data_IF_349873768134
#
_entry.id   IF_349873768134
#
_cell.length_a   1.000
_cell.length_b   1.000
_cell.length_c   1.000
_cell.angle_alpha   90.00
_cell.angle_beta   90.00
_cell.angle_gamma   90.00
#
_symmetry.space_group_name_H-M   'P 1'
#
loop_
_entity.id
_entity.type
_entity.pdbx_description
1 polymer ?
#
# COMPACT_ATOMS: atom_id res chain seq x y z
N UNK A 1 -5.56 38.09 48.14
CA UNK A 1 -6.78 37.55 47.14
C UNK A 1 -6.14 37.55 46.03
N UNK A 2 -5.82 36.44 45.21
CA UNK A 2 -5.59 36.22 43.51
C UNK A 2 -5.80 34.87 43.59
N UNK A 3 -6.83 34.26 42.70
CA UNK A 3 -7.27 33.00 43.10
C UNK A 3 -7.02 32.44 41.22
N UNK A 4 -5.73 32.02 41.34
CA UNK A 4 -5.41 31.02 40.32
C UNK A 4 -6.21 29.92 40.02
N UNK A 5 -6.92 29.71 38.95
CA UNK A 5 -7.86 28.66 38.36
C UNK A 5 -6.64 27.78 37.83
N UNK A 6 -6.14 26.79 38.34
CA UNK A 6 -5.58 25.77 37.60
C UNK A 6 -5.99 23.99 37.73
N UNK A 7 -7.18 24.01 36.58
CA UNK A 7 -8.05 22.70 36.51
C UNK A 7 -7.31 21.82 35.91
N UNK A 8 -5.38 21.54 35.63
CA UNK A 8 -4.79 20.62 35.78
C UNK A 8 -3.77 20.43 36.28
N UNK A 9 -3.78 20.10 37.50
CA UNK A 9 -2.70 19.06 37.96
C UNK A 9 -3.30 17.87 37.66
N UNK A 10 -2.27 16.93 37.64
CA UNK A 10 -2.20 15.69 36.99
C UNK A 10 -2.47 14.99 38.34
N UNK A 11 -3.23 13.95 38.67
CA UNK A 11 -3.27 13.13 39.79
C UNK A 11 -2.53 12.43 40.26
N UNK A 12 -2.03 12.16 41.18
CA UNK A 12 -1.00 11.71 42.09
C UNK A 12 -1.23 10.19 42.07
N UNK A 13 -0.49 9.68 41.28
CA UNK A 13 -0.36 8.01 41.06
C UNK A 13 0.59 7.45 41.67
N UNK A 14 0.51 6.39 42.75
CA UNK A 14 1.34 5.42 43.08
C UNK A 14 1.57 4.49 42.58
N UNK A 15 2.95 3.98 42.00
CA UNK A 15 3.17 2.69 41.64
C UNK A 15 3.76 2.18 42.75
N UNK A 16 3.74 0.65 42.89
CA UNK A 16 4.11 -0.13 44.40
C UNK A 16 4.77 -1.63 43.44
N UNK A 17 4.88 -1.81 41.99
CA UNK A 17 5.55 -2.50 41.58
C UNK A 17 7.01 -2.96 41.97
N UNK A 18 7.19 -3.64 42.40
CA UNK A 18 8.47 -4.20 42.85
C UNK A 18 9.57 -4.44 41.73
N UNK A 19 9.76 -4.76 40.83
CA UNK A 19 9.66 -5.39 39.17
C UNK A 19 10.39 -3.96 38.66
N UNK A 20 11.29 -4.27 37.83
CA UNK A 20 11.60 -2.93 37.03
C UNK A 20 11.14 -3.24 35.23
N UNK A 21 10.46 -2.40 34.89
CA UNK A 21 9.94 -2.51 33.79
C UNK A 21 11.26 -2.38 32.51
N UNK A 22 11.68 -3.39 32.16
CA UNK A 22 13.26 -3.43 31.43
C UNK A 22 12.50 -3.38 29.82
N UNK A 23 11.26 -3.22 29.37
CA UNK A 23 11.07 -3.06 28.20
C UNK A 23 9.89 -2.12 28.05
N UNK A 24 9.72 -1.05 27.30
CA UNK A 24 8.63 -0.14 27.38
C UNK A 24 7.38 -0.75 26.64
N UNK A 25 6.14 0.09 27.00
CA UNK A 25 5.23 0.00 26.00
C UNK A 25 5.39 0.16 24.47
N UNK A 26 5.44 -0.68 23.47
CA UNK A 26 5.43 -0.21 22.40
C UNK A 26 4.06 0.66 22.17
N UNK A 27 4.48 1.48 20.61
CA UNK A 27 2.76 1.83 19.99
C UNK A 27 2.19 1.29 19.57
N UNK A 28 0.88 1.27 20.31
CA UNK A 28 -0.27 -0.11 20.12
C UNK A 28 -1.00 0.06 19.05
N UNK A 29 -0.79 0.89 18.24
CA UNK A 29 -1.32 1.07 16.30
C UNK A 29 -0.30 0.74 15.44
N UNK A 30 1.22 0.38 15.84
CA UNK A 30 2.36 -0.22 15.20
C UNK A 30 2.14 -1.36 14.39
N UNK A 31 1.37 -2.36 14.93
CA UNK A 31 0.82 -3.76 13.98
C UNK A 31 -0.67 -3.13 12.63
N UNK A 32 -1.13 -2.41 12.77
CA UNK A 32 -1.70 -1.73 11.86
C UNK A 32 -1.23 -0.71 10.62
N UNK A 33 -0.45 0.27 11.20
CA UNK A 33 0.27 0.98 10.65
C UNK A 33 1.37 -0.05 9.47
N UNK A 34 1.97 -0.80 9.94
CA UNK A 34 3.00 -1.57 9.52
C UNK A 34 2.58 -2.27 8.27
N UNK A 35 1.50 -2.85 8.93
CA UNK A 35 0.75 -3.76 8.13
C UNK A 35 -0.17 -3.17 6.49
N UNK A 36 -0.33 -2.12 6.88
CA UNK A 36 -0.86 -1.59 6.00
C UNK A 36 0.03 -0.47 5.32
N UNK A 37 0.78 -0.15 5.57
CA UNK A 37 2.54 0.59 4.78
C UNK A 37 2.90 -0.70 3.85
N UNK A 38 3.07 -1.50 4.47
CA UNK A 38 4.00 -3.16 3.86
C UNK A 38 2.51 -3.54 2.63
N UNK A 39 2.09 -3.32 3.39
CA UNK A 39 0.68 -3.81 1.64
C UNK A 39 0.87 -2.92 0.85
N UNK A 40 1.02 -1.50 0.95
CA UNK A 40 0.95 -0.23 -0.12
C UNK A 40 2.20 0.18 -0.52
N UNK A 41 3.57 -0.50 0.35
CA UNK A 41 4.58 0.24 -0.56
C UNK A 41 4.45 1.62 -1.36
N UNK A 42 4.37 2.40 -0.41
CA UNK A 42 3.72 4.22 -1.30
C UNK A 42 5.55 4.97 -1.48
N UNK A 43 6.05 4.02 -0.49
CA UNK A 43 7.71 5.00 0.09
C UNK A 43 8.33 3.99 -0.81
N UNK A 44 8.06 3.19 -1.16
CA UNK A 44 9.43 2.01 -1.73
C UNK A 44 9.74 2.66 -3.66
N UNK A 45 10.74 3.31 -4.10
CA UNK A 45 10.52 3.16 -5.21
C UNK A 45 10.57 1.74 -6.27
N UNK A 46 10.18 2.09 -7.38
CA UNK A 46 9.68 0.98 -8.24
C UNK A 46 10.27 -0.49 -7.92
N UNK A 47 11.50 -0.46 -8.93
CA UNK A 47 12.91 -1.15 -8.61
C UNK A 47 13.15 -1.83 -7.14
N UNK A 48 12.70 -1.33 -6.06
CA UNK A 48 13.04 -1.80 -4.99
C UNK A 48 11.92 -2.53 -4.18
N UNK A 49 10.59 -2.74 -5.16
CA UNK A 49 9.69 -2.93 -4.17
C UNK A 49 9.34 -4.90 -4.00
N UNK A 50 9.54 -5.05 -2.81
CA UNK A 50 9.15 -6.60 -2.73
C UNK A 50 7.95 -7.29 -3.41
N UNK A 51 7.63 -8.49 -3.68
CA UNK A 51 7.04 -9.14 -4.21
C UNK A 51 5.53 -9.53 -3.27
N UNK A 52 5.06 -8.42 -2.20
CA UNK A 52 4.26 -8.16 -1.41
C UNK A 52 3.22 -7.50 -1.60
N UNK A 53 2.20 -7.48 -0.75
CA UNK A 53 0.62 -6.92 -1.06
C UNK A 53 0.25 -6.60 -2.08
N UNK A 54 0.16 -5.02 -2.62
CA UNK A 54 -0.37 -4.86 -3.95
C UNK A 54 0.88 -5.35 -5.27
N UNK A 55 1.67 -5.31 -4.88
CA UNK A 55 2.79 -5.31 -6.26
C UNK A 55 2.87 -6.84 -6.11
N UNK A 56 2.69 -7.39 -4.77
CA UNK A 56 2.59 -8.69 -5.36
C UNK A 56 1.37 -9.50 -5.80
N UNK A 57 0.64 -8.68 -5.72
CA UNK A 57 -0.88 -9.89 -6.07
C UNK A 57 -1.14 -9.13 -7.82
N UNK A 58 -0.76 -8.37 -7.94
CA UNK A 58 -0.44 -8.01 -9.52
C UNK A 58 0.16 -9.47 -10.00
N UNK A 59 1.62 -9.05 -9.97
CA UNK A 59 2.75 -10.10 -10.00
C UNK A 59 2.49 -11.41 -10.19
N UNK A 60 1.12 -11.67 -9.19
CA UNK A 60 1.10 -13.77 -9.13
C UNK A 60 -0.08 -13.69 -10.31
N UNK A 61 -0.89 -12.36 -10.53
CA UNK A 61 -1.88 -12.72 -11.74
C UNK A 61 -1.87 -12.61 -13.21
N UNK A 62 -0.29 -11.40 -13.59
CA UNK A 62 0.42 -11.39 -14.81
C UNK A 62 1.22 -12.34 -15.04
N UNK A 63 2.26 -12.58 -16.47
CA UNK A 63 0.76 -12.35 -17.62
C UNK A 63 -0.87 -13.18 -17.25
N UNK A 64 -1.23 -12.00 -18.79
CA UNK A 64 -2.31 -12.86 -18.62
C UNK A 64 -2.08 -13.28 -20.95
N UNK A 65 -2.49 -14.59 -20.72
CA UNK A 65 -2.03 -14.68 -22.19
C UNK A 65 -3.96 -14.90 -23.33
N UNK A 66 -3.53 -14.88 -24.25
CA UNK A 66 -4.76 -14.91 -24.94
C UNK A 66 -4.58 -16.48 -25.66
N UNK A 67 -5.51 -17.27 -25.76
CA UNK A 67 -5.59 -18.70 -25.61
C UNK A 67 -5.03 -19.22 -26.92
N UNK A 68 -5.16 -18.19 -28.24
CA UNK A 68 -3.77 -18.70 -29.23
C UNK A 68 -2.82 -18.18 -28.97
N UNK A 69 -2.36 -17.65 -27.78
CA UNK A 69 -0.58 -17.30 -27.66
C UNK A 69 -0.30 -16.01 -28.34
N UNK A 70 -0.75 -15.64 -29.05
CA UNK A 70 -0.34 -14.50 -30.15
C UNK A 70 -0.44 -13.11 -29.41
N UNK A 71 -0.99 -13.57 -28.33
CA UNK A 71 -0.29 -11.97 -27.14
C UNK A 71 -0.67 -12.00 -25.58
N UNK A 72 0.15 -10.99 -25.28
CA UNK A 72 -0.14 -10.93 -23.34
C UNK A 72 0.24 -9.47 -22.98
N UNK A 73 -0.66 -9.61 -22.06
CA UNK A 73 -0.86 -8.40 -21.25
C UNK A 73 0.40 -8.69 -19.68
N UNK A 74 1.45 -7.95 -19.57
CA UNK A 74 2.32 -7.56 -18.71
C UNK A 74 1.71 -6.47 -18.05
N UNK A 75 2.13 -6.87 -16.37
CA UNK A 75 1.94 -5.86 -15.54
C UNK A 75 3.28 -4.95 -15.51
N UNK A 76 3.72 -3.55 -15.12
CA UNK A 76 4.64 -2.91 -15.64
C UNK A 76 4.96 -2.48 -13.81
N UNK A 77 3.74 -1.27 -13.57
CA UNK A 77 3.95 -1.01 -12.35
C UNK A 77 2.60 -0.23 -11.91
N UNK A 78 2.24 -0.10 -10.17
CA UNK A 78 1.29 0.83 -10.48
C UNK A 78 1.77 2.02 -9.32
N UNK A 79 0.57 3.23 -9.29
CA UNK A 79 1.00 4.50 -8.71
C UNK A 79 -0.53 4.74 -7.95
N UNK A 80 0.03 5.14 -6.36
CA UNK A 80 -1.11 5.41 -6.07
C UNK A 80 -1.66 7.20 -6.10
N UNK A 81 -3.00 7.60 -6.50
CA UNK A 81 -3.00 8.62 -6.40
C UNK A 81 -3.21 9.88 -5.13
N UNK A 82 -3.88 10.75 -4.85
CA UNK A 82 -4.15 11.81 -3.81
C UNK A 82 -5.54 11.40 -3.51
N UNK A 83 -5.83 11.66 -2.05
CA UNK A 83 -7.08 11.65 -1.71
C UNK A 83 -7.77 13.00 -2.26
N UNK A 84 -9.32 12.48 -2.46
CA UNK A 84 -9.73 13.93 -3.23
C UNK A 84 -10.31 15.14 -2.14
N UNK A 85 -10.65 14.39 -0.93
CA UNK A 85 -11.15 15.06 -0.07
C UNK A 85 -10.35 15.04 1.68
N UNK A 86 -10.28 15.49 2.53
CA UNK A 86 -9.43 15.22 3.73
C UNK A 86 -10.58 14.31 4.72
N UNK A 87 -10.15 13.20 5.73
CA UNK A 87 -10.72 12.61 6.94
C UNK A 87 -12.34 13.01 7.72
N UNK A 88 -11.97 14.51 7.60
CA UNK A 88 -12.76 15.05 8.61
C UNK A 88 -13.87 15.40 7.32
N UNK A 89 -13.41 16.26 5.96
CA UNK A 89 -14.43 16.09 4.97
C UNK A 89 -15.47 15.15 4.59
N UNK A 90 -14.99 13.71 4.82
CA UNK A 90 -15.34 12.41 4.42
C UNK A 90 -16.02 12.18 5.31
N UNK A 91 -15.82 12.44 6.81
CA UNK A 91 -16.93 12.07 7.91
C UNK A 91 -18.08 13.00 7.68
N UNK A 92 -18.01 14.89 7.70
CA UNK A 92 -19.17 15.29 7.31
C UNK A 92 -19.87 15.16 6.28
N UNK A 93 -19.46 14.98 4.60
CA UNK A 93 -19.98 14.08 3.84
C UNK A 93 -20.55 13.02 3.66
N UNK A 94 -20.16 11.85 4.58
CA UNK A 94 -20.73 10.64 4.40
C UNK A 94 -19.84 9.76 3.75
N UNK A 95 -19.18 10.28 3.13
CA UNK A 95 -18.36 9.24 1.38
C UNK A 95 -16.89 8.70 2.41
N UNK A 96 -16.46 7.54 1.36
CA UNK A 96 -15.10 6.38 2.19
C UNK A 96 -13.84 7.90 1.79
N UNK A 97 -13.35 8.06 2.79
CA UNK A 97 -11.43 8.19 2.72
C UNK A 97 -11.10 7.01 1.84
N UNK A 98 -10.63 7.67 0.65
CA UNK A 98 -9.73 6.60 -0.80
C UNK A 98 -9.07 7.59 -1.53
N UNK A 99 -8.09 6.52 -1.65
CA UNK A 99 -7.05 6.96 -2.91
C UNK A 99 -7.49 6.13 -4.31
N UNK A 100 -7.29 6.76 -6.09
CA UNK A 100 -7.46 5.91 -6.63
C UNK A 100 -5.71 5.04 -7.14
N UNK A 101 -6.17 3.69 -7.67
CA UNK A 101 -4.86 3.18 -7.80
C UNK A 101 -4.71 3.03 -9.41
N UNK A 102 -3.73 3.68 -9.73
CA UNK A 102 -3.29 3.73 -11.37
C UNK A 102 -2.65 2.64 -11.91
N UNK A 103 -2.91 1.44 -12.99
CA UNK A 103 -1.73 0.23 -13.09
C UNK A 103 -1.13 0.70 -14.32
N UNK A 104 0.20 0.41 -14.59
CA UNK A 104 0.54 0.86 -16.12
C UNK A 104 1.05 -0.76 -16.35
N UNK A 105 0.05 -1.05 -17.37
CA UNK A 105 0.15 -2.30 -18.18
C UNK A 105 1.13 -2.50 -19.60
N UNK A 106 1.33 -2.92 -19.96
CA UNK A 106 2.16 -3.48 -21.37
C UNK A 106 1.29 -4.46 -21.78
N UNK A 107 0.84 -4.03 -23.36
CA UNK A 107 0.47 -5.62 -24.37
C UNK A 107 1.63 -5.55 -25.06
N UNK A 108 1.90 -7.17 -25.43
CA UNK A 108 2.67 -7.57 -26.29
C UNK A 108 2.33 -8.71 -27.24
N UNK A 109 2.35 -8.39 -28.38
CA UNK A 109 1.90 -8.92 -29.57
C UNK A 109 2.75 -9.90 -30.46
N UNK A 110 3.02 -11.09 -30.15
CA UNK A 110 3.47 -12.25 -31.34
C UNK A 110 3.24 -12.36 -32.66
N UNK A 111 4.06 -12.33 -33.60
CA UNK A 111 3.82 -12.59 -34.72
C UNK A 111 4.49 -14.19 -34.58
N UNK A 112 3.12 -15.08 -35.21
CA UNK A 112 3.68 -16.59 -34.99
C UNK A 112 3.37 -16.84 -36.36
N UNK A 113 4.99 -17.14 -37.14
CA UNK A 113 5.30 -17.42 -38.79
C UNK A 113 4.40 -19.59 -38.80
N UNK A 114 4.11 -19.97 -39.26
CA UNK A 114 3.84 -21.43 -39.34
C UNK A 114 5.29 -21.62 -39.57
N UNK A 115 5.74 -22.70 -38.37
CA UNK A 115 6.90 -23.24 -38.78
C UNK A 115 8.30 -22.54 -37.98
N UNK A 116 8.05 -22.04 -37.16
CA UNK A 116 9.39 -21.36 -36.64
C UNK A 116 9.05 -20.95 -35.28
N UNK A 117 10.15 -21.52 -34.27
CA UNK A 117 9.97 -21.57 -33.03
C UNK A 117 9.57 -20.14 -32.52
N UNK A 118 10.72 -19.32 -33.67
CA UNK A 118 11.00 -18.05 -33.23
C UNK A 118 9.96 -17.13 -32.78
N UNK A 119 9.40 -16.52 -31.96
CA UNK A 119 8.44 -15.50 -31.67
C UNK A 119 9.12 -13.99 -31.86
N UNK A 120 8.33 -13.65 -33.34
CA UNK A 120 9.16 -11.72 -32.75
C UNK A 120 8.02 -10.81 -32.30
N UNK A 121 8.43 -9.63 -31.39
CA UNK A 121 7.75 -8.70 -31.10
C UNK A 121 7.52 -7.85 -31.79
N UNK A 122 5.40 -7.81 -32.39
CA UNK A 122 5.30 -7.02 -33.34
C UNK A 122 4.70 -5.57 -32.79
N UNK A 123 4.84 -4.77 -31.48
CA UNK A 123 4.41 -3.80 -30.69
C UNK A 123 4.47 -3.94 -29.22
N UNK A 124 5.26 -2.60 -28.67
CA UNK A 124 5.33 -2.63 -27.51
C UNK A 124 3.83 -1.43 -26.94
#
# INVERSE_FOLDING_TARGET
>A
MVARNSRNLPRLRCNFASIKEVVKVPFLLDLQLDSYKRFLQDEIPLDERDDIGIHGVFKSVFPIKDFYGTSSIEYVSYTLGTPRYTDRECMLKGVTYSVPIRVRIRLIIWDIEEGSEQRSIRDI
#
